data_IF_874858453290
#
_entry.id   IF_874858453290
#
_cell.length_a   1.000
_cell.length_b   1.000
_cell.length_c   1.000
_cell.angle_alpha   90.00
_cell.angle_beta   90.00
_cell.angle_gamma   90.00
#
_symmetry.space_group_name_H-M   'P 1'
#
loop_
_entity.id
_entity.type
_entity.pdbx_description
1 polymer ?
#
# COMPACT_ATOMS: atom_id res chain seq x y z
N UNK A 1 63.96 50.25 -25.82
CA UNK A 1 63.56 48.92 -24.65
C UNK A 1 62.28 48.98 -24.39
N UNK A 2 61.39 48.41 -24.56
CA UNK A 2 60.17 48.74 -24.10
C UNK A 2 59.89 46.91 -23.21
N UNK A 3 59.44 47.51 -22.00
CA UNK A 3 58.73 45.92 -21.54
C UNK A 3 57.62 46.15 -21.12
N UNK A 4 56.63 44.76 -21.85
CA UNK A 4 55.62 44.88 -21.96
C UNK A 4 54.91 43.65 -20.52
N UNK A 5 54.35 43.83 -19.39
CA UNK A 5 53.89 43.69 -18.49
C UNK A 5 52.51 42.88 -18.89
N UNK A 6 52.78 41.06 -19.28
CA UNK A 6 51.29 40.76 -18.95
C UNK A 6 50.56 40.29 -17.44
N UNK A 7 49.82 40.52 -17.40
CA UNK A 7 48.85 40.30 -16.63
C UNK A 7 48.62 38.75 -16.60
N UNK A 8 48.70 38.00 -15.90
CA UNK A 8 47.52 36.81 -15.94
C UNK A 8 46.24 37.38 -14.68
N UNK A 9 45.62 37.00 -15.79
CA UNK A 9 43.73 37.02 -14.54
C UNK A 9 43.76 35.42 -14.54
N UNK A 10 43.88 35.56 -13.10
CA UNK A 10 43.35 34.08 -12.24
C UNK A 10 41.72 34.38 -12.31
N UNK A 11 41.06 33.65 -13.12
CA UNK A 11 39.68 33.15 -13.18
C UNK A 11 39.64 32.53 -12.03
N UNK A 12 38.81 32.87 -10.79
CA UNK A 12 38.19 32.29 -10.02
C UNK A 12 36.97 31.48 -10.68
N UNK A 13 36.68 29.55 -10.81
CA UNK A 13 35.29 29.50 -11.01
C UNK A 13 34.74 29.06 -10.07
N UNK A 14 33.82 29.46 -9.57
CA UNK A 14 32.67 29.42 -8.81
C UNK A 14 31.66 28.15 -8.76
N UNK A 15 32.53 27.01 -8.03
CA UNK A 15 31.89 25.66 -8.29
C UNK A 15 30.38 26.61 -7.58
N UNK A 16 29.28 26.10 -8.55
CA UNK A 16 27.96 26.68 -8.17
C UNK A 16 27.34 25.06 -7.77
N UNK A 17 27.07 24.93 -6.15
CA UNK A 17 26.59 23.56 -5.66
C UNK A 17 25.12 23.80 -6.89
N UNK A 18 25.05 22.91 -7.36
CA UNK A 18 23.80 22.55 -7.91
C UNK A 18 22.42 22.11 -6.92
N UNK A 19 21.70 23.03 -6.67
CA UNK A 19 20.40 22.52 -5.27
C UNK A 19 20.01 21.20 -6.64
N UNK A 20 19.66 20.00 -5.43
CA UNK A 20 19.07 18.90 -5.97
C UNK A 20 17.97 19.00 -6.78
N UNK A 21 17.78 18.38 -8.18
CA UNK A 21 16.81 18.91 -8.89
C UNK A 21 15.25 18.21 -7.63
N UNK A 22 14.33 19.23 -7.56
CA UNK A 22 13.12 18.37 -7.02
C UNK A 22 12.31 17.36 -7.90
N UNK A 23 12.60 16.58 -7.47
CA UNK A 23 11.60 15.17 -8.00
C UNK A 23 10.26 16.28 -8.35
N UNK A 24 9.47 16.05 -9.66
CA UNK A 24 8.39 16.31 -10.15
C UNK A 24 7.73 15.58 -10.01
N UNK A 25 6.55 15.09 -9.11
CA UNK A 25 5.80 13.98 -9.34
C UNK A 25 4.56 14.57 -10.13
N UNK A 26 4.39 14.11 -10.96
CA UNK A 26 3.00 14.04 -11.89
C UNK A 26 1.94 14.36 -11.32
N UNK A 27 1.01 15.22 -12.06
CA UNK A 27 -0.57 15.41 -11.39
C UNK A 27 -1.45 13.81 -11.33
N UNK A 28 -1.54 12.99 -10.59
CA UNK A 28 -2.30 12.13 -10.91
C UNK A 28 -3.21 12.06 -9.83
N UNK A 29 -4.49 11.51 -9.81
CA UNK A 29 -5.01 11.11 -8.16
C UNK A 29 -4.46 9.98 -7.52
N UNK A 30 -4.26 8.93 -7.82
CA UNK A 30 -3.49 7.52 -7.40
C UNK A 30 -1.81 8.39 -7.24
N UNK A 31 -1.53 8.79 -5.98
CA UNK A 31 -0.06 9.52 -6.16
C UNK A 31 0.93 8.41 -6.00
N UNK A 32 0.88 7.24 -5.29
CA UNK A 32 1.47 5.88 -5.47
C UNK A 32 2.12 5.34 -7.18
N UNK A 33 1.16 5.96 -8.08
CA UNK A 33 1.64 5.06 -9.43
C UNK A 33 2.60 6.15 -9.83
N UNK A 34 3.15 7.46 -9.68
CA UNK A 34 4.36 8.09 -10.49
C UNK A 34 5.69 8.00 -9.23
N UNK A 35 5.15 7.56 -8.15
CA UNK A 35 6.21 7.42 -7.43
C UNK A 35 6.44 5.68 -7.97
N UNK A 36 6.06 5.05 -7.82
CA UNK A 36 6.34 3.24 -8.58
C UNK A 36 6.88 3.87 -10.02
N UNK A 37 6.34 4.95 -11.06
CA UNK A 37 6.72 5.06 -12.18
C UNK A 37 8.28 5.34 -12.38
N UNK A 38 8.67 6.15 -11.26
CA UNK A 38 10.17 7.09 -10.74
C UNK A 38 11.37 5.58 -10.20
N UNK A 39 10.55 4.77 -9.52
CA UNK A 39 11.48 3.76 -8.63
C UNK A 39 11.45 4.72 -7.33
N UNK A 40 10.78 5.29 -6.82
CA UNK A 40 10.85 5.85 -5.51
C UNK A 40 10.16 5.09 -4.37
N UNK A 41 10.34 5.10 -3.26
CA UNK A 41 9.53 4.23 -2.50
C UNK A 41 8.19 4.84 -2.00
N UNK A 42 6.92 3.70 -2.20
CA UNK A 42 5.97 3.97 -1.56
C UNK A 42 5.67 3.65 -0.15
N UNK A 43 5.41 4.81 0.95
CA UNK A 43 5.40 4.49 2.51
C UNK A 43 3.87 5.07 3.15
N UNK A 44 3.64 3.42 3.45
CA UNK A 44 2.22 3.37 4.04
C UNK A 44 1.87 3.33 5.28
N UNK A 45 0.99 3.84 5.98
CA UNK A 45 0.55 4.06 6.89
C UNK A 45 -0.55 3.41 7.80
N UNK A 46 -1.00 2.80 8.81
CA UNK A 46 -1.84 2.43 9.39
C UNK A 46 -2.96 3.64 9.68
N UNK A 47 -4.08 3.79 9.11
CA UNK A 47 -5.54 4.65 9.33
C UNK A 47 -5.70 4.56 10.88
N UNK A 48 -5.86 5.81 11.70
CA UNK A 48 -6.82 6.08 12.96
C UNK A 48 -7.81 5.09 13.06
N UNK A 49 -8.07 4.67 14.56
CA UNK A 49 -9.21 3.93 14.55
C UNK A 49 -10.52 4.61 14.48
N UNK A 50 -11.26 3.80 13.63
CA UNK A 50 -12.79 4.70 13.31
C UNK A 50 -14.03 3.46 13.55
N UNK A 51 -13.71 2.38 14.13
CA UNK A 51 -14.70 1.34 14.60
C UNK A 51 -14.09 0.60 15.24
N UNK A 52 -14.67 0.10 16.76
CA UNK A 52 -14.03 -0.47 17.58
C UNK A 52 -13.68 -1.67 17.05
N UNK A 53 -12.35 -2.10 17.83
CA UNK A 53 -11.58 -3.99 16.96
C UNK A 53 -12.61 -4.80 17.95
N UNK A 54 -13.27 -5.25 17.28
CA UNK A 54 -13.76 -6.83 17.75
C UNK A 54 -12.61 -7.51 18.14
N UNK A 55 -12.21 -8.02 19.23
CA UNK A 55 -11.44 -9.22 19.84
C UNK A 55 -11.42 -10.36 18.83
N UNK A 56 -10.77 -10.94 18.03
CA UNK A 56 -10.41 -12.48 17.17
C UNK A 56 -10.47 -13.17 18.31
N UNK A 57 -11.90 -14.13 18.69
CA UNK A 57 -11.61 -15.17 19.75
C UNK A 57 -11.17 -16.00 18.56
N UNK A 58 -9.90 -16.27 19.32
CA UNK A 58 -8.98 -17.43 18.63
C UNK A 58 -7.20 -16.53 19.02
N UNK A 59 -6.70 -17.61 20.10
CA UNK A 59 -5.74 -17.80 20.48
C UNK A 59 -4.76 -16.77 21.29
N UNK A 60 -4.93 -16.76 22.78
CA UNK A 60 -4.01 -15.93 23.70
C UNK A 60 -5.35 -15.61 24.65
N UNK A 61 -6.49 -16.01 24.58
CA UNK A 61 -6.96 -15.57 26.39
C UNK A 61 -6.42 -16.55 27.73
N UNK A 62 -5.61 -15.26 28.39
CA UNK A 62 -5.46 -16.02 29.68
C UNK A 62 -6.97 -16.64 30.36
N UNK A 63 -6.79 -17.74 30.42
CA UNK A 63 -7.92 -18.74 31.29
C UNK A 63 -8.49 -17.69 32.35
N UNK A 64 -9.61 -16.54 32.72
CA UNK A 64 -9.84 -16.19 33.61
C UNK A 64 -10.32 -14.32 33.73
N UNK A 65 -9.98 -13.96 32.32
CA UNK A 65 -10.64 -12.64 32.17
C UNK A 65 -12.07 -12.57 32.35
N UNK A 66 -13.00 -11.99 32.85
CA UNK A 66 -14.63 -11.91 32.70
C UNK A 66 -14.68 -11.29 31.18
N UNK A 67 -15.77 -11.60 30.17
CA UNK A 67 -16.13 -10.92 29.16
C UNK A 67 -16.25 -9.30 29.99
N UNK A 68 -15.24 -8.35 29.78
CA UNK A 68 -15.14 -6.87 29.88
C UNK A 68 -15.28 -6.53 28.86
N UNK A 69 -16.20 -4.95 29.14
CA UNK A 69 -17.34 -3.99 28.65
C UNK A 69 -16.27 -3.89 27.29
N UNK A 70 -17.24 -3.84 26.21
CA UNK A 70 -16.55 -3.32 25.15
C UNK A 70 -15.55 -2.13 25.28
N UNK A 71 -14.79 -2.07 24.92
CA UNK A 71 -14.28 -0.64 24.64
C UNK A 71 -15.27 0.25 23.89
N UNK A 72 -15.52 1.64 24.28
CA UNK A 72 -16.19 2.76 23.64
C UNK A 72 -15.84 2.58 22.08
N UNK A 73 -16.84 3.01 21.31
CA UNK A 73 -16.98 3.40 19.77
C UNK A 73 -15.64 4.65 19.50
N UNK A 74 -14.71 4.20 18.88
CA UNK A 74 -14.45 5.62 18.35
C UNK A 74 -15.30 6.80 18.24
N UNK A 75 -14.74 7.87 18.15
CA UNK A 75 -14.88 9.61 17.87
C UNK A 75 -14.60 9.12 15.97
N UNK A 76 -15.10 9.13 15.12
CA UNK A 76 -15.42 9.49 13.57
C UNK A 76 -14.65 10.36 13.24
N UNK A 77 -14.72 11.44 13.66
CA UNK A 77 -14.53 12.89 13.54
C UNK A 77 -13.50 13.28 13.67
N UNK A 78 -13.32 13.00 15.19
CA UNK A 78 -11.68 12.88 15.62
C UNK A 78 -10.96 11.86 14.90
N UNK A 79 -10.96 11.09 14.52
CA UNK A 79 -9.91 9.99 13.92
C UNK A 79 -9.99 10.52 12.28
N UNK A 80 -10.90 11.14 11.73
CA UNK A 80 -11.13 12.15 10.19
C UNK A 80 -10.13 13.18 10.56
N UNK A 81 -10.35 13.71 11.04
CA UNK A 81 -8.91 15.05 11.54
C UNK A 81 -7.73 14.55 11.99
N UNK A 82 -7.48 13.48 12.87
CA UNK A 82 -6.24 13.43 12.65
C UNK A 82 -5.66 12.75 11.83
N UNK A 83 -6.32 11.97 10.92
CA UNK A 83 -5.54 11.32 9.78
C UNK A 83 -5.81 12.34 8.36
N UNK A 84 -6.44 13.41 8.04
CA UNK A 84 -6.61 14.50 7.61
C UNK A 84 -4.97 15.30 7.94
N UNK A 85 -4.48 15.61 9.28
CA UNK A 85 -3.58 16.45 9.63
C UNK A 85 -1.96 15.43 9.19
N UNK A 86 -2.08 14.68 8.86
CA UNK A 86 -0.66 13.72 8.86
C UNK A 86 -0.63 13.65 7.20
N UNK A 87 0.55 14.45 6.81
CA UNK A 87 0.47 14.29 5.06
C UNK A 87 1.86 13.78 4.49
N UNK A 88 2.47 12.60 5.40
CA UNK A 88 3.85 12.09 5.08
C UNK A 88 3.56 10.99 4.19
N UNK A 89 2.40 10.02 5.01
CA UNK A 89 2.03 8.65 4.22
C UNK A 89 1.69 8.94 2.69
N UNK A 90 2.19 8.41 1.93
CA UNK A 90 1.12 8.00 0.35
C UNK A 90 0.40 7.27 0.26
N UNK A 91 -0.30 6.47 1.41
CA UNK A 91 -1.68 5.75 1.33
C UNK A 91 -1.67 5.44 3.04
N UNK A 92 -2.76 4.99 3.47
CA UNK A 92 -3.58 4.56 4.90
C UNK A 92 -3.81 2.88 4.35
N UNK A 93 -3.31 1.90 5.06
CA UNK A 93 -3.54 0.86 4.98
C UNK A 93 -4.97 0.72 6.03
N UNK A 94 -6.05 -0.24 5.27
CA UNK A 94 -7.41 -0.50 5.87
C UNK A 94 -7.93 -1.64 5.88
N UNK A 95 -8.44 -1.86 7.07
CA UNK A 95 -8.61 -3.59 7.10
C UNK A 95 -10.60 -2.87 6.72
N UNK A 96 -10.45 -3.66 5.66
CA UNK A 96 -12.33 -3.22 5.27
C UNK A 96 -13.04 -4.44 5.65
N UNK A 97 -13.56 -4.42 6.52
CA UNK A 97 -14.84 -5.59 7.38
C UNK A 97 -16.14 -5.52 6.79
N UNK A 98 -16.70 -6.18 6.88
CA UNK A 98 -18.35 -6.62 6.37
C UNK A 98 -19.08 -6.14 7.48
N UNK A 99 -18.41 -6.43 8.74
CA UNK A 99 -19.31 -5.76 9.78
C UNK A 99 -18.95 -4.42 10.28
N UNK A 100 -18.00 -3.65 9.88
CA UNK A 100 -17.46 -2.26 9.94
C UNK A 100 -17.99 -1.09 8.55
N UNK A 101 -18.54 -1.74 7.39
CA UNK A 101 -18.70 -1.34 6.25
C UNK A 101 -19.43 -0.10 6.27
N UNK A 102 -20.60 0.50 7.08
CA UNK A 102 -20.98 1.43 7.25
C UNK A 102 -20.45 2.30 8.38
N UNK A 103 -19.36 1.75 8.68
CA UNK A 103 -18.86 2.94 9.75
C UNK A 103 -17.63 3.12 8.59
N UNK A 104 -17.15 2.53 8.04
CA UNK A 104 -16.28 2.98 6.88
C UNK A 104 -16.99 4.01 6.20
N UNK A 105 -17.88 3.50 5.88
CA UNK A 105 -18.12 4.77 4.57
C UNK A 105 -18.76 6.17 5.49
N UNK A 106 -19.09 6.22 6.82
CA UNK A 106 -19.58 7.33 7.29
C UNK A 106 -17.88 7.86 7.72
N UNK A 107 -16.82 6.84 8.31
CA UNK A 107 -15.22 7.54 8.06
C UNK A 107 -14.80 8.18 6.60
N UNK A 108 -15.40 7.87 5.67
CA UNK A 108 -15.40 8.66 4.21
C UNK A 108 -15.65 9.72 3.86
N UNK A 109 -16.78 10.33 4.51
CA UNK A 109 -17.62 11.10 4.66
C UNK A 109 -16.97 12.31 5.68
N UNK A 110 -16.60 11.25 6.98
CA UNK A 110 -15.77 12.32 7.87
C UNK A 110 -14.65 12.96 7.35
N UNK A 111 -14.00 12.29 6.14
CA UNK A 111 -12.29 12.50 6.02
C UNK A 111 -12.68 13.70 4.81
N UNK A 112 -13.74 13.72 4.04
CA UNK A 112 -14.07 14.62 3.21
C UNK A 112 -14.83 15.75 3.75
N UNK A 113 -15.54 16.07 4.47
CA UNK A 113 -15.54 16.91 5.67
C UNK A 113 -14.55 17.99 6.27
N UNK A 114 -13.29 16.94 6.24
CA UNK A 114 -12.28 17.66 7.18
C UNK A 114 -11.18 17.87 5.86
N UNK A 115 -11.42 18.04 5.08
CA UNK A 115 -10.71 18.60 3.81
C UNK A 115 -9.77 17.07 3.17
N UNK A 116 -9.99 16.13 3.09
CA UNK A 116 -8.93 14.97 2.65
C UNK A 116 -9.82 14.28 1.50
N UNK A 117 -9.27 13.63 0.84
CA UNK A 117 -9.86 12.82 -0.51
C UNK A 117 -8.86 11.95 -0.92
N UNK A 118 -8.97 10.66 -1.49
CA UNK A 118 -8.83 10.22 -2.26
C UNK A 118 -6.96 10.05 -3.37
N UNK A 119 -6.83 11.71 -3.04
CA UNK A 119 -5.15 12.35 -4.06
C UNK A 119 -4.73 12.13 -2.62
N UNK A 120 -4.92 13.01 -1.06
CA UNK A 120 -4.17 13.13 -0.07
C UNK A 120 -4.04 12.11 0.89
N UNK A 121 -5.23 11.11 0.76
CA UNK A 121 -5.53 10.07 1.84
C UNK A 121 -5.56 8.69 1.05
N UNK A 122 -5.25 7.93 -0.31
CA UNK A 122 -5.47 7.25 -0.66
C UNK A 122 -5.62 5.94 0.11
N UNK A 123 -6.75 4.97 0.32
CA UNK A 123 -7.17 3.86 0.91
C UNK A 123 -6.48 2.39 0.11
N UNK A 124 -5.22 1.61 0.51
CA UNK A 124 -5.40 0.29 0.14
C UNK A 124 -5.55 -0.83 1.29
N UNK A 125 -6.84 -1.34 0.95
CA UNK A 125 -7.63 -2.27 1.57
C UNK A 125 -7.59 -3.68 1.12
N UNK A 126 -7.19 -5.07 1.86
CA UNK A 126 -7.49 -5.79 1.40
C UNK A 126 -8.47 -6.53 1.19
N UNK A 127 -8.64 -7.50 0.12
CA UNK A 127 -10.00 -8.67 0.00
C UNK A 127 -10.26 -9.69 0.59
N UNK A 128 -11.06 -10.28 1.11
CA UNK A 128 -10.79 -11.85 1.09
C UNK A 128 -9.85 -12.88 0.35
N UNK A 129 -9.80 -13.91 0.62
CA UNK A 129 -8.64 -15.05 -0.10
C UNK A 129 -9.82 -15.41 -1.35
N UNK A 130 -9.19 -15.19 -2.36
CA UNK A 130 -9.87 -15.28 -3.83
C UNK A 130 -10.67 -16.98 -3.98
N UNK A 131 -9.37 -17.51 -3.89
CA UNK A 131 -9.94 -18.97 -4.21
C UNK A 131 -10.68 -19.90 -3.01
N UNK A 132 -10.85 -18.85 -1.43
CA UNK A 132 -11.57 -19.46 -0.84
C UNK A 132 -13.31 -19.27 -0.93
N UNK A 133 -14.05 -17.99 -1.90
CA UNK A 133 -14.83 -17.94 -2.21
C UNK A 133 -14.52 -16.78 -3.71
N UNK A 134 -14.74 -17.11 -4.54
CA UNK A 134 -14.20 -16.23 -5.72
C UNK A 134 -15.84 -15.57 -5.92
N UNK A 135 -16.75 -15.87 -6.14
CA UNK A 135 -18.09 -15.08 -5.89
C UNK A 135 -18.31 -14.16 -5.15
N UNK A 136 -17.92 -14.02 -3.88
CA UNK A 136 -18.49 -13.21 -2.68
C UNK A 136 -16.94 -12.70 -2.47
N UNK A 137 -15.72 -12.61 -3.30
CA UNK A 137 -14.78 -12.37 -3.02
C UNK A 137 -14.54 -10.95 -4.10
N UNK A 138 -15.25 -11.27 -5.23
CA UNK A 138 -15.64 -10.85 -6.65
C UNK A 138 -16.36 -9.57 -6.18
N UNK A 139 -17.52 -9.92 -5.34
CA UNK A 139 -18.70 -8.53 -4.99
C UNK A 139 -17.92 -7.62 -4.42
N UNK A 140 -17.37 -8.25 -3.31
CA UNK A 140 -16.61 -7.58 -1.75
C UNK A 140 -15.53 -6.57 -2.31
N UNK A 141 -14.90 -6.96 -3.85
CA UNK A 141 -13.59 -5.77 -4.41
C UNK A 141 -15.13 -5.25 -4.98
N UNK A 142 -15.94 -5.50 -5.93
CA UNK A 142 -16.64 -4.12 -6.76
C UNK A 142 -17.81 -3.16 -5.13
N UNK A 143 -17.09 -4.00 -4.44
CA UNK A 143 -18.33 -2.99 -3.18
C UNK A 143 -16.89 -1.99 -2.46
N UNK A 144 -16.13 -2.18 -2.62
CA UNK A 144 -14.94 -1.91 -1.98
C UNK A 144 -14.17 -0.49 -2.70
N UNK A 145 -13.89 -0.61 -4.41
CA UNK A 145 -13.89 0.29 -5.56
C UNK A 145 -15.07 1.56 -5.01
N UNK A 146 -16.43 1.20 -5.20
CA UNK A 146 -17.52 1.57 -5.55
C UNK A 146 -17.69 2.52 -3.79
N UNK A 147 -17.00 2.14 -2.79
CA UNK A 147 -16.49 2.89 -1.48
C UNK A 147 -15.19 3.67 -1.71
N UNK A 148 -14.70 3.96 -2.84
CA UNK A 148 -13.80 4.31 -2.95
C UNK A 148 -12.29 4.68 -3.11
N UNK A 149 -11.99 3.02 -3.29
CA UNK A 149 -10.37 2.48 -2.97
C UNK A 149 -9.56 2.41 -4.04
N UNK A 150 -8.36 3.19 -3.65
CA UNK A 150 -7.37 3.02 -5.01
C UNK A 150 -6.51 1.94 -5.37
N UNK A 151 -6.14 0.77 -4.20
CA UNK A 151 -5.95 -0.18 -4.12
C UNK A 151 -6.24 -1.21 -3.46
N UNK A 152 -6.45 -2.21 -4.69
CA UNK A 152 -6.78 -3.85 -4.08
C UNK A 152 -5.58 -4.26 -3.58
N UNK A 153 -5.50 -4.70 -2.28
CA UNK A 153 -4.64 -5.94 -1.49
C UNK A 153 -5.25 -7.31 -1.72
N UNK A 154 -4.93 -7.86 -2.81
CA UNK A 154 -4.71 -9.36 -2.63
C UNK A 154 -4.73 -10.18 -1.77
N UNK A 155 -5.28 -11.13 -1.07
CA UNK A 155 -4.00 -11.57 0.46
C UNK A 155 -4.27 -13.25 0.01
N UNK A 156 -3.21 -13.93 0.17
CA UNK A 156 -2.72 -15.20 -0.32
C UNK A 156 -2.74 -15.64 -1.81
N UNK A 157 -2.80 -14.33 -2.41
CA UNK A 157 -2.81 -14.93 -4.25
C UNK A 157 -1.46 -16.44 -4.60
N UNK A 158 -2.20 -17.00 -5.00
CA UNK A 158 -1.28 -18.41 -5.47
C UNK A 158 -1.47 -18.50 -6.60
N UNK A 159 -2.42 -18.06 -7.69
CA UNK A 159 -2.48 -17.98 -9.14
C UNK A 159 -2.69 -17.16 -9.88
N UNK A 160 -2.02 -17.05 -10.98
CA UNK A 160 -2.95 -15.97 -12.13
C UNK A 160 -4.12 -16.17 -12.54
N UNK A 161 -4.72 -17.15 -12.31
CA UNK A 161 -6.56 -16.86 -12.63
C UNK A 161 -7.10 -15.72 -11.63
N UNK A 162 -6.13 -16.16 -10.49
CA UNK A 162 -7.12 -15.24 -9.06
C UNK A 162 -6.78 -13.50 -9.53
N UNK A 163 -5.34 -13.52 -10.28
CA UNK A 163 -5.26 -11.71 -10.71
C UNK A 163 -5.96 -11.81 -11.66
N UNK A 164 -6.50 -12.72 -12.51
CA UNK A 164 -7.10 -12.26 -13.47
C UNK A 164 -8.77 -12.17 -13.39
N UNK A 165 -8.83 -12.93 -12.41
CA UNK A 165 -10.23 -12.50 -11.83
C UNK A 165 -10.74 -10.72 -10.96
N UNK A 166 -9.34 -11.37 -10.47
CA UNK A 166 -8.87 -9.58 -9.54
C UNK A 166 -9.29 -8.08 -11.00
N UNK A 167 -8.73 -8.83 -11.87
CA UNK A 167 -8.21 -7.60 -12.92
C UNK A 167 -9.93 -7.52 -13.56
N UNK A 168 -10.58 -8.65 -13.88
CA UNK A 168 -11.77 -8.49 -14.52
C UNK A 168 -12.84 -7.51 -13.71
N UNK A 169 -12.88 -7.21 -12.29
CA UNK A 169 -13.59 -7.23 -11.14
C UNK A 169 -13.52 -5.39 -10.90
N UNK A 170 -12.13 -5.08 -11.50
CA UNK A 170 -11.70 -4.02 -10.87
C UNK A 170 -12.26 -3.14 -12.58
N UNK A 171 -12.12 -3.73 -13.74
CA UNK A 171 -12.40 -3.02 -14.46
C UNK A 171 -14.35 -3.05 -14.87
N UNK A 172 -14.77 -2.10 -15.48
CA UNK A 172 -16.23 -1.79 -15.95
C UNK A 172 -16.34 -2.36 -17.17
N UNK A 173 -17.84 -3.16 -17.28
CA UNK A 173 -18.25 -3.19 -18.54
C UNK A 173 -17.57 -3.08 -19.60
N UNK A 174 -17.17 -1.57 -20.21
CA UNK A 174 -16.99 -0.93 -21.06
C UNK A 174 -15.76 -1.15 -21.38
N UNK A 175 -15.18 -1.32 -20.13
CA UNK A 175 -13.97 -1.15 -20.04
C UNK A 175 -13.14 -2.98 -20.77
N UNK A 176 -14.06 -4.03 -20.74
CA UNK A 176 -13.86 -5.35 -20.97
C UNK A 176 -14.04 -5.90 -19.42
N UNK A 177 -13.64 -5.59 -18.52
CA UNK A 177 -14.05 -6.17 -17.22
C UNK A 177 -15.60 -6.66 -17.22
N UNK A 178 -16.11 -6.76 -15.08
CA UNK A 178 -17.34 -7.30 -15.19
C UNK A 178 -17.85 -6.57 -14.19
N UNK A 179 -16.96 -5.26 -13.94
CA UNK A 179 -17.80 -4.07 -12.82
C UNK A 179 -19.50 -3.94 -13.00
N UNK A 180 -20.38 -3.32 -12.85
CA UNK A 180 -21.20 -2.51 -13.12
C UNK A 180 -20.97 -1.23 -13.52
N UNK A 181 -21.31 -0.48 -14.33
CA UNK A 181 -21.76 1.03 -14.18
C UNK A 181 -22.36 1.69 -13.59
N UNK A 182 -22.23 1.20 -11.84
CA UNK A 182 -23.56 1.61 -11.15
C UNK A 182 -22.92 1.48 -10.06
N UNK A 183 -23.70 2.30 -9.06
CA UNK A 183 -22.96 2.61 -7.63
C UNK A 183 -21.92 2.97 -6.73
N UNK A 184 -21.31 3.37 -8.01
CA UNK A 184 -19.86 4.61 -7.42
C UNK A 184 -19.87 5.94 -7.04
N UNK A 185 -21.08 6.29 -6.86
CA UNK A 185 -21.18 7.73 -6.53
C UNK A 185 -20.23 8.42 -5.40
N UNK A 186 -20.23 7.75 -4.46
CA UNK A 186 -19.71 7.81 -3.71
C UNK A 186 -17.82 7.56 -3.71
N UNK A 187 -17.61 6.52 -4.23
CA UNK A 187 -16.33 6.49 -4.80
C UNK A 187 -16.16 7.77 -5.95
N UNK A 188 -16.49 8.52 -6.77
CA UNK A 188 -16.71 9.43 -7.47
C UNK A 188 -16.36 10.91 -6.75
N UNK A 189 -17.28 10.73 -5.82
CA UNK A 189 -17.22 11.91 -4.75
C UNK A 189 -15.84 12.11 -3.80
N UNK A 190 -15.70 10.42 -3.36
CA UNK A 190 -14.12 11.15 -2.37
C UNK A 190 -13.05 10.99 -3.75
N UNK A 191 -12.97 10.79 -4.63
CA UNK A 191 -12.12 10.76 -5.92
C UNK A 191 -11.80 12.34 -6.08
N UNK A 192 -13.39 12.92 -5.68
CA UNK A 192 -13.41 14.99 -5.99
C UNK A 192 -13.36 14.69 -7.62
N UNK A 193 -14.66 13.77 -8.60
CA UNK A 193 -14.32 14.07 -9.85
C UNK A 193 -16.06 13.67 -9.92
N UNK A 194 -16.43 14.01 -11.11
CA UNK A 194 -17.33 13.50 -11.49
C UNK A 194 -17.89 11.84 -11.85
N UNK A 195 -18.98 11.71 -11.70
CA UNK A 195 -19.09 10.07 -12.58
C UNK A 195 -18.80 9.73 -13.63
N UNK A 196 -18.70 10.75 -14.64
CA UNK A 196 -18.45 10.61 -16.15
C UNK A 196 -16.62 10.47 -16.21
N UNK A 197 -15.99 11.43 -15.56
CA UNK A 197 -14.42 11.23 -15.00
C UNK A 197 -14.33 10.20 -13.98
N UNK A 198 -14.74 9.83 -13.58
CA UNK A 198 -14.39 8.71 -12.37
C UNK A 198 -14.32 7.84 -13.27
N UNK A 199 -15.33 7.16 -14.37
CA UNK A 199 -15.69 5.33 -15.49
C UNK A 199 -14.69 5.74 -16.16
N UNK A 200 -13.77 7.15 -16.66
CA UNK A 200 -12.61 6.66 -17.73
C UNK A 200 -11.65 6.69 -16.76
N UNK A 201 -11.38 7.28 -14.99
CA UNK A 201 -9.94 6.81 -14.45
C UNK A 201 -10.37 5.83 -13.73
N UNK A 202 -10.90 5.12 -13.13
CA UNK A 202 -11.50 4.07 -12.32
C UNK A 202 -11.06 2.51 -13.13
N UNK A 203 -9.89 2.37 -14.13
CA UNK A 203 -9.20 0.96 -14.49
C UNK A 203 -7.90 1.09 -13.71
N UNK A 204 -7.75 -0.09 -14.15
CA UNK A 204 -6.03 -0.80 -13.69
C UNK A 204 -4.98 -0.12 -14.07
N UNK A 205 -4.31 0.05 -13.91
CA UNK A 205 -2.67 0.62 -14.01
C UNK A 205 -1.76 -0.75 -13.84
N UNK A 206 -0.83 -0.74 -14.85
CA UNK A 206 -0.63 0.03 -15.62
C UNK A 206 -1.26 -0.12 -17.18
N UNK A 207 -2.38 -1.77 -17.08
CA UNK A 207 -3.34 -2.20 -18.40
C UNK A 207 -3.84 -0.82 -19.09
N UNK A 208 -4.40 -0.08 -18.35
CA UNK A 208 -4.80 1.05 -18.71
C UNK A 208 -3.68 2.92 -17.97
N UNK A 209 -2.74 2.92 -19.12
CA UNK A 209 -1.99 3.81 -18.65
C UNK A 209 -2.58 4.99 -17.85
N UNK A 210 -3.57 5.36 -18.18
CA UNK A 210 -4.62 6.54 -17.71
C UNK A 210 -5.21 6.08 -16.29
N UNK A 211 -5.50 4.47 -15.92
CA UNK A 211 -6.06 4.60 -14.60
C UNK A 211 -5.55 4.84 -13.65
N UNK A 212 -6.08 4.61 -12.46
CA UNK A 212 -5.46 4.95 -11.35
C UNK A 212 -6.15 4.09 -10.63
N UNK A 213 -6.32 2.78 -10.60
CA UNK A 213 -6.31 1.80 -9.68
C UNK A 213 -5.26 0.84 -10.08
N UNK A 214 -4.92 0.15 -8.54
CA UNK A 214 -3.60 -0.45 -8.28
C UNK A 214 -4.02 -1.80 -7.85
N UNK A 215 -3.23 -3.22 -8.43
CA UNK A 215 -3.29 -4.46 -7.52
C UNK A 215 -1.97 -4.64 -6.90
N UNK A 216 -2.10 -4.65 -5.89
CA UNK A 216 -0.83 -5.41 -4.63
C UNK A 216 -1.58 -6.80 -4.69
N UNK A 217 -0.51 -7.88 -4.67
CA UNK A 217 -0.67 -8.84 -4.20
C UNK A 217 0.09 -9.67 -3.14
N UNK A 218 -0.34 -10.36 -2.25
CA UNK A 218 0.50 -10.52 -1.36
C UNK A 218 0.89 -12.55 -1.38
N UNK A 219 2.14 -12.05 -1.32
CA UNK A 219 2.60 -13.31 -1.35
C UNK A 219 2.83 -14.14 0.52
N UNK A 220 2.24 -15.26 0.65
CA UNK A 220 2.36 -15.87 2.01
C UNK A 220 1.75 -17.25 2.02
N UNK A 221 1.87 -18.10 1.06
CA UNK A 221 1.95 -19.78 1.39
C UNK A 221 2.96 -20.15 0.32
N UNK A 222 3.26 -21.37 0.73
CA UNK A 222 4.08 -22.02 0.22
C UNK A 222 3.82 -22.40 -1.58
N UNK A 223 2.61 -22.29 -2.19
CA UNK A 223 2.24 -22.58 -3.83
C UNK A 223 1.87 -20.86 -4.24
N UNK A 224 1.77 -19.82 -3.32
CA UNK A 224 2.21 -18.56 -3.79
C UNK A 224 3.97 -18.23 -4.00
N UNK A 225 4.61 -18.80 -3.30
CA UNK A 225 6.09 -18.22 -3.56
C UNK A 225 6.74 -19.75 -4.68
N UNK A 226 6.05 -21.11 -4.93
CA UNK A 226 6.07 -21.60 -6.15
C UNK A 226 5.86 -20.54 -7.13
N UNK A 227 4.62 -19.64 -7.37
CA UNK A 227 4.37 -18.93 -8.80
C UNK A 227 4.63 -17.54 -8.51
N UNK A 228 5.39 -17.33 -7.72
CA UNK A 228 5.25 -15.91 -7.56
C UNK A 228 6.25 -14.97 -8.78
N UNK A 229 7.08 -15.78 -9.80
CA UNK A 229 7.23 -14.96 -10.64
C UNK A 229 6.43 -15.36 -11.77
N UNK A 230 5.43 -16.40 -11.88
CA UNK A 230 4.06 -16.29 -13.02
C UNK A 230 3.66 -14.87 -12.40
N UNK A 231 2.95 -14.97 -11.16
CA UNK A 231 1.73 -13.58 -10.89
C UNK A 231 2.63 -12.01 -10.78
N UNK A 232 4.16 -12.42 -10.91
CA UNK A 232 4.75 -11.24 -10.87
C UNK A 232 4.73 -10.41 -12.35
N UNK A 233 4.20 -11.74 -13.05
CA UNK A 233 4.81 -11.18 -14.36
C UNK A 233 3.55 -10.76 -15.20
N UNK A 234 2.13 -11.09 -14.10
CA UNK A 234 1.07 -10.31 -14.51
C UNK A 234 0.87 -9.15 -15.06
N UNK A 235 0.17 -8.66 -16.08
CA UNK A 235 -0.13 -7.24 -17.08
C UNK A 235 -0.71 -6.61 -15.68
N UNK A 236 -1.00 -5.61 -14.89
CA UNK A 236 -2.27 -5.27 -14.23
C UNK A 236 -1.76 -5.21 -12.84
N UNK A 237 -0.35 -6.17 -12.58
CA UNK A 237 -0.21 -6.24 -11.38
C UNK A 237 0.98 -5.27 -10.70
N UNK A 238 0.67 -4.09 -10.40
CA UNK A 238 1.64 -3.25 -9.73
C UNK A 238 2.73 -3.16 -8.89
N UNK A 239 1.69 -4.09 -7.38
CA UNK A 239 3.08 -4.21 -6.06
C UNK A 239 3.00 -5.87 -6.00
N UNK A 240 4.17 -6.09 -5.70
CA UNK A 240 4.49 -7.90 -5.07
C UNK A 240 4.46 -7.84 -3.67
N UNK A 241 3.75 -8.08 -2.43
CA UNK A 241 4.38 -8.11 -1.31
C UNK A 241 4.08 -9.27 -0.58
N UNK A 242 5.62 -9.48 0.51
CA UNK A 242 5.30 -10.56 1.35
C UNK A 242 4.42 -10.72 2.22
N UNK A 243 4.09 -11.12 2.55
CA UNK A 243 2.89 -11.70 3.71
C UNK A 243 3.85 -12.24 4.87
N UNK A 244 4.53 -11.50 5.54
CA UNK A 244 5.70 -12.00 6.22
C UNK A 244 4.59 -12.98 7.64
N UNK A 245 4.45 -12.21 8.31
CA UNK A 245 3.09 -12.71 9.21
C UNK A 245 2.79 -14.13 8.79
N UNK A 246 1.74 -14.08 7.61
CA UNK A 246 1.11 -15.25 7.35
C UNK A 246 2.41 -16.60 7.07
N UNK A 247 3.36 -15.99 6.53
CA UNK A 247 4.48 -16.58 5.56
C UNK A 247 5.12 -16.92 7.03
N UNK A 248 5.91 -16.74 7.76
CA UNK A 248 6.45 -16.65 9.05
C UNK A 248 5.95 -18.12 9.52
N UNK A 249 4.28 -17.83 9.34
CA UNK A 249 3.54 -18.94 10.25
C UNK A 249 3.61 -20.19 9.66
N UNK A 250 3.48 -19.88 7.83
CA UNK A 250 3.68 -21.02 7.38
C UNK A 250 5.06 -21.91 7.44
N UNK A 251 6.52 -21.66 7.47
CA UNK A 251 7.50 -21.98 8.30
C UNK A 251 7.82 -22.13 9.09
N UNK A 252 6.52 -22.54 10.27
CA UNK A 252 6.54 -23.03 11.44
C UNK A 252 5.95 -24.36 12.25
N UNK A 253 6.76 -24.96 12.50
CA UNK A 253 6.37 -26.19 12.87
C UNK A 253 6.39 -26.47 14.37
N UNK A 254 5.66 -27.88 14.61
CA UNK A 254 5.94 -28.00 16.25
C UNK A 254 6.52 -29.27 16.47
N UNK A 255 7.63 -29.52 17.17
CA UNK A 255 8.42 -30.16 17.75
C UNK A 255 8.06 -31.16 18.42
N UNK A 256 8.48 -31.91 18.70
CA UNK A 256 7.90 -32.90 19.72
C UNK A 256 7.81 -32.73 21.34
N UNK A 257 8.47 -31.63 21.11
CA UNK A 257 8.47 -30.78 22.76
C UNK A 257 6.97 -30.14 22.58
N UNK A 258 6.60 -29.95 21.66
CA UNK A 258 5.55 -29.20 21.38
C UNK A 258 5.56 -27.93 21.55
N UNK A 259 7.19 -27.16 21.20
CA UNK A 259 7.48 -26.20 20.92
C UNK A 259 7.42 -25.65 19.21
N UNK A 260 7.09 -24.50 19.23
CA UNK A 260 7.04 -24.05 17.48
C UNK A 260 8.33 -23.57 17.13
N UNK A 261 8.87 -24.02 16.09
CA UNK A 261 10.01 -23.76 15.76
C UNK A 261 9.66 -23.70 14.46
N UNK A 262 10.56 -22.17 13.44
CA UNK A 262 10.84 -21.99 12.47
C UNK A 262 11.77 -22.47 11.94
N UNK A 263 11.55 -23.01 10.71
CA UNK A 263 12.23 -22.88 9.35
C UNK A 263 13.06 -21.38 8.93
N UNK A 264 13.88 -20.73 9.27
CA UNK A 264 14.67 -19.56 9.52
C UNK A 264 14.63 -19.53 7.85
N UNK A 265 15.77 -20.29 7.60
CA UNK A 265 16.26 -20.64 6.14
C UNK A 265 15.71 -21.12 5.04
N UNK A 266 14.35 -21.44 5.34
CA UNK A 266 13.27 -21.94 3.99
C UNK A 266 12.65 -20.58 4.34
N UNK A 267 12.51 -19.84 5.14
CA UNK A 267 11.14 -18.76 4.82
C UNK A 267 12.46 -17.61 4.33
N UNK A 268 14.05 -17.00 4.86
CA UNK A 268 14.24 -16.33 4.31
C UNK A 268 14.88 -16.52 2.69
N UNK A 269 14.80 -17.53 2.29
CA UNK A 269 14.89 -18.29 0.71
C UNK A 269 13.31 -17.79 0.49
N UNK A 270 12.36 -18.12 0.32
CA UNK A 270 10.98 -17.71 0.06
C UNK A 270 11.11 -16.05 0.12
N UNK A 271 11.30 -15.49 1.45
CA UNK A 271 11.45 -14.25 0.72
C UNK A 271 11.92 -13.56 -0.14
N UNK A 272 13.68 -14.36 -0.11
CA UNK A 272 14.30 -13.67 -1.54
C UNK A 272 13.38 -13.93 -2.70
N UNK A 273 12.75 -15.44 -2.75
CA UNK A 273 12.44 -15.28 -3.83
C UNK A 273 11.11 -14.67 -4.69
N UNK A 274 10.37 -14.09 -3.94
CA UNK A 274 9.57 -13.36 -4.09
C UNK A 274 10.09 -12.01 -4.51
N UNK A 275 11.00 -11.33 -3.84
CA UNK A 275 12.05 -10.26 -4.41
C UNK A 275 12.56 -10.32 -5.82
N UNK A 276 13.16 -11.37 -5.58
CA UNK A 276 13.77 -11.69 -7.38
C UNK A 276 12.31 -11.46 -8.25
N UNK A 277 11.54 -12.37 -8.03
CA UNK A 277 10.38 -12.37 -8.69
C UNK A 277 9.66 -10.68 -9.38
N UNK A 278 9.34 -10.31 -8.39
CA UNK A 278 8.98 -8.66 -8.14
C UNK A 278 10.08 -8.07 -9.01
N UNK A 279 11.39 -8.10 -8.42
CA UNK A 279 12.21 -7.09 -9.36
C UNK A 279 12.22 -7.70 -10.83
N UNK A 280 12.60 -8.71 -11.16
CA UNK A 280 12.81 -9.05 -12.26
C UNK A 280 11.46 -8.79 -13.58
N UNK A 281 10.19 -8.10 -13.08
CA UNK A 281 9.19 -7.41 -13.59
C UNK A 281 9.04 -6.24 -13.40
N UNK A 282 9.80 -5.55 -12.92
CA UNK A 282 10.02 -4.11 -12.57
C UNK A 282 8.81 -3.90 -11.27
N UNK A 283 8.24 -4.76 -10.39
CA UNK A 283 7.38 -4.42 -10.05
C UNK A 283 7.47 -3.59 -8.46
N UNK A 284 7.17 -2.93 -8.24
CA UNK A 284 6.83 -2.21 -6.67
C UNK A 284 7.09 -3.69 -5.40
N UNK A 285 7.83 -3.60 -4.79
CA UNK A 285 8.04 -4.06 -4.01
C UNK A 285 7.65 -4.51 -2.43
N UNK A 286 6.74 -4.93 -2.43
CA UNK A 286 5.92 -4.33 -0.92
C UNK A 286 6.78 -5.24 0.56
N UNK A 287 6.95 -4.97 1.59
CA UNK A 287 7.48 -5.55 2.55
C UNK A 287 6.90 -4.33 4.47
N UNK A 288 6.71 -5.34 5.31
CA UNK A 288 5.88 -4.73 6.45
C UNK A 288 7.43 -3.64 7.37
N UNK A 289 6.96 -2.97 7.49
CA UNK A 289 8.37 -2.06 8.56
C UNK A 289 7.57 -1.26 9.62
N UNK A 290 8.12 -1.34 10.54
CA UNK A 290 7.55 -0.66 11.76
C UNK A 290 8.07 0.41 12.53
N UNK A 291 9.19 0.60 12.30
CA UNK A 291 10.15 1.53 12.56
C UNK A 291 11.50 2.08 11.38
N UNK A 292 12.53 3.08 11.93
CA UNK A 292 13.37 3.91 10.77
C UNK A 292 14.21 2.41 10.74
N UNK A 293 15.13 2.12 11.68
CA UNK A 293 15.98 0.91 11.50
C UNK A 293 15.37 -0.20 10.17
N UNK A 294 14.51 -0.80 10.57
CA UNK A 294 13.71 -1.62 9.70
C UNK A 294 13.79 -1.22 7.99
N UNK A 295 13.29 0.29 7.87
CA UNK A 295 12.87 1.02 6.49
C UNK A 295 14.28 1.39 6.02
N UNK A 296 15.03 1.66 6.56
CA UNK A 296 17.07 1.45 6.40
C UNK A 296 16.98 0.25 5.46
N UNK A 297 17.11 -1.04 6.64
CA UNK A 297 17.68 -2.02 5.65
C UNK A 297 16.93 -2.43 4.57
N UNK A 298 14.92 -2.59 4.70
CA UNK A 298 14.73 -2.98 3.78
C UNK A 298 14.89 -2.11 2.45
N UNK A 299 15.05 -1.13 2.56
CA UNK A 299 15.12 -0.06 1.36
C UNK A 299 16.46 -0.34 0.24
N UNK A 300 17.68 -1.05 1.54
CA UNK A 300 19.00 -1.36 1.22
C UNK A 300 18.87 -2.40 0.15
N UNK A 301 17.97 -3.27 0.58
CA UNK A 301 17.87 -4.62 0.00
C UNK A 301 16.78 -4.86 -1.27
N UNK A 302 16.57 -3.17 -1.37
CA UNK A 302 15.68 -2.73 -2.31
C UNK A 302 14.38 -3.02 -2.54
N UNK A 303 13.18 -3.11 -1.37
CA UNK A 303 11.95 -2.86 -1.15
C UNK A 303 12.00 -1.83 -1.05
N UNK A 304 10.73 -1.44 -1.82
CA UNK A 304 10.53 0.05 -1.65
C UNK A 304 8.41 0.24 -1.67
N UNK A 305 7.90 -1.01 -1.57
CA UNK A 305 6.04 -0.61 -0.91
C UNK A 305 6.26 -0.67 0.55
N UNK A 306 6.55 0.53 1.29
CA UNK A 306 6.66 -0.19 2.65
C UNK A 306 5.25 0.34 3.73
N UNK A 307 5.21 -0.92 4.40
CA UNK A 307 3.94 -1.21 5.15
C UNK A 307 3.82 -0.98 6.44
N UNK A 308 4.14 0.68 7.31
CA UNK A 308 3.96 0.59 8.86
C UNK A 308 2.58 -0.06 9.17
N UNK A 309 2.53 -1.17 10.11
CA UNK A 309 1.39 -1.60 10.35
C UNK A 309 0.67 -0.96 11.89
N UNK A 310 1.31 -0.11 12.28
CA UNK A 310 0.56 0.52 13.04
C UNK A 310 0.78 1.96 12.66
N UNK A 311 -0.18 2.75 13.95
CA UNK A 311 0.14 4.31 13.86
C UNK A 311 0.59 4.60 15.15
N UNK A 312 1.88 4.95 15.39
CA UNK A 312 2.74 4.76 16.46
C UNK A 312 3.84 6.05 16.08
N UNK A 313 4.65 6.66 17.10
CA UNK A 313 5.95 7.34 17.15
C UNK A 313 6.83 6.80 15.94
N UNK A 314 7.23 5.30 16.38
CA UNK A 314 7.77 4.56 15.54
C UNK A 314 7.73 4.49 13.85
N UNK A 315 6.49 4.37 13.51
CA UNK A 315 5.53 4.21 12.12
C UNK A 315 5.92 5.42 11.46
N UNK A 316 5.39 6.66 12.48
CA UNK A 316 5.74 8.05 11.87
C UNK A 316 7.36 8.31 11.21
N UNK A 317 7.90 7.89 12.19
CA UNK A 317 9.66 8.04 12.34
C UNK A 317 9.92 7.33 11.04
N UNK A 318 9.32 6.20 10.72
CA UNK A 318 10.15 5.43 9.87
C UNK A 318 9.03 5.73 8.63
N UNK A 319 8.45 6.58 8.44
CA UNK A 319 7.97 7.10 7.23
C UNK A 319 9.05 8.21 6.60
N UNK A 320 9.54 9.44 7.06
CA UNK A 320 10.16 10.33 7.67
C UNK A 320 11.35 9.97 7.14
N UNK A 321 11.92 8.88 7.69
CA UNK A 321 13.33 8.19 7.32
C UNK A 321 13.15 7.56 6.01
N UNK A 322 12.15 6.91 5.31
CA UNK A 322 11.92 6.59 3.86
C UNK A 322 11.78 7.64 2.52
N UNK A 323 11.04 8.23 3.59
CA UNK A 323 11.35 9.81 2.67
C UNK A 323 12.68 10.94 2.78
N UNK A 324 13.56 10.65 3.80
CA UNK A 324 14.87 11.30 3.71
C UNK A 324 15.79 10.18 2.74
N UNK A 325 15.41 8.87 2.70
CA UNK A 325 16.55 8.42 2.18
C UNK A 325 16.28 8.09 0.74
N UNK A 326 15.44 8.90 0.17
CA UNK A 326 14.77 8.86 -0.90
C UNK A 326 14.94 10.13 -1.50
N UNK A 327 15.04 11.12 -0.56
CA UNK A 327 15.34 12.78 -1.36
C UNK A 327 14.14 13.55 -1.22
N UNK A 328 12.96 12.63 -0.98
CA UNK A 328 11.44 13.05 -1.21
C UNK A 328 11.68 14.10 0.14
N UNK A 329 10.80 15.45 -0.02
CA UNK A 329 10.32 16.57 0.97
C UNK A 329 9.71 16.29 1.93
N UNK A 330 10.21 16.49 3.49
CA UNK A 330 9.50 16.55 4.32
C UNK A 330 9.18 17.51 4.85
N UNK A 331 7.96 18.27 4.96
CA UNK A 331 7.00 19.21 4.97
C UNK A 331 7.37 20.09 7.06
N UNK A 332 7.85 21.19 6.86
CA UNK A 332 8.30 20.89 8.41
C UNK A 332 9.52 21.31 8.99
N UNK A 333 10.63 20.36 8.02
CA UNK A 333 11.93 20.50 8.36
C UNK A 333 12.69 21.25 7.58
#
# INVERSE_FOLDING_TARGET
MRWSVVLCAIGLALLGCAEPEQVQIPDRLNQMIPLIEQGLPVLGIAHPPYAARRRRGGQGQAVGEAPGTPPPEPDISEAARELVAYQLGDYELNTYSPNSVDRYREFIRAIVAAGGSARTHPFVAKIPIMHTDPTGTTQRLIDQLNDGQVVVEMQEVETVEEVNQAIAAMRFTSQGGVRPEEGFERAAAYWGMTEAEYLEKADVWPINPNGELLISVIIESHEGVANAREISAMPGVAVVTVGSGTLGGVFTSTNAEGERVRDQEGFDAAVATVLAACKEFNKSCGYPANNPAQVEALMADGWDFLIMQRRNQDSFDAVVTGRRLSGRPIPGS
#
